data_IF_075464882148
#
_entry.id   IF_075464882148
#
_cell.length_a   1.000
_cell.length_b   1.000
_cell.length_c   1.000
_cell.angle_alpha   90.00
_cell.angle_beta   90.00
_cell.angle_gamma   90.00
#
_symmetry.space_group_name_H-M   'P 1'
#
loop_
_entity.id
_entity.type
_entity.pdbx_description
1 polymer ?
#
# COMPACT_ATOMS: atom_id res chain seq x y z
N UNK A 1 39.72 19.54 12.82
CA UNK A 1 38.44 19.22 13.60
C UNK A 1 39.33 18.93 15.06
N UNK A 2 39.23 19.13 16.19
CA UNK A 2 39.68 18.35 17.20
C UNK A 2 39.33 17.52 17.82
N UNK A 3 40.18 16.33 18.27
CA UNK A 3 39.70 14.85 18.46
C UNK A 3 38.27 14.77 19.28
N UNK A 4 38.18 15.31 20.25
CA UNK A 4 37.17 15.26 21.39
C UNK A 4 35.84 15.47 20.00
N UNK A 5 35.82 16.48 19.57
CA UNK A 5 34.68 17.60 18.87
C UNK A 5 34.71 15.65 17.68
N UNK A 6 35.80 14.94 17.03
CA UNK A 6 35.20 14.19 16.02
C UNK A 6 34.79 12.95 16.87
N UNK A 7 35.55 12.63 18.11
CA UNK A 7 34.68 11.42 18.80
C UNK A 7 32.94 11.32 19.41
N UNK A 8 33.31 13.08 19.66
CA UNK A 8 31.29 13.57 19.88
C UNK A 8 30.70 13.01 18.56
N UNK A 9 30.77 13.50 17.39
CA UNK A 9 30.28 13.06 15.81
C UNK A 9 30.15 11.89 15.52
N UNK A 10 31.40 10.81 16.05
CA UNK A 10 31.43 9.62 15.67
C UNK A 10 30.37 9.02 16.63
N UNK A 11 29.85 9.32 17.75
CA UNK A 11 29.14 8.76 18.63
C UNK A 11 27.79 8.89 18.54
N UNK A 12 27.53 10.14 17.92
CA UNK A 12 25.82 10.57 17.26
C UNK A 12 25.42 9.81 15.95
N UNK A 13 26.78 9.89 15.61
CA UNK A 13 26.78 9.05 14.40
C UNK A 13 26.27 7.47 14.12
N UNK A 14 27.00 7.20 15.12
CA UNK A 14 26.67 5.52 15.84
C UNK A 14 25.40 5.46 16.78
N UNK A 15 24.72 6.37 16.98
CA UNK A 15 23.26 6.66 17.98
C UNK A 15 22.28 6.34 16.80
N UNK A 16 22.69 7.45 15.91
CA UNK A 16 21.55 7.52 14.43
C UNK A 16 21.74 6.29 14.14
N UNK A 17 22.27 5.87 13.62
CA UNK A 17 22.56 4.17 12.76
C UNK A 17 21.90 3.39 13.37
N UNK A 18 22.05 3.12 14.74
CA UNK A 18 20.95 2.38 16.33
C UNK A 18 19.56 2.84 15.98
N UNK A 19 19.38 3.67 16.05
CA UNK A 19 17.58 4.35 15.87
C UNK A 19 17.09 3.79 14.22
N UNK A 20 18.02 4.33 13.33
CA UNK A 20 17.45 4.18 12.25
C UNK A 20 17.28 2.44 12.24
N UNK A 21 18.22 1.43 12.28
CA UNK A 21 17.49 0.27 12.02
C UNK A 21 16.57 -0.13 13.36
N UNK A 22 16.11 0.50 14.46
CA UNK A 22 15.28 0.29 14.78
C UNK A 22 14.23 1.26 14.03
N UNK A 23 13.91 1.61 13.33
CA UNK A 23 12.83 2.45 12.31
C UNK A 23 12.58 3.48 13.24
N UNK A 24 13.38 3.77 14.03
CA UNK A 24 12.90 5.10 15.04
C UNK A 24 13.39 6.17 14.01
N UNK A 25 12.69 7.08 13.33
CA UNK A 25 13.34 7.91 11.87
C UNK A 25 13.63 9.45 12.90
N UNK A 26 12.71 9.53 13.88
CA UNK A 26 12.41 10.93 14.54
C UNK A 26 14.31 11.32 15.16
N UNK A 27 14.15 9.93 16.22
CA UNK A 27 15.42 10.13 16.93
C UNK A 27 16.47 10.07 16.33
N UNK A 28 17.00 9.04 14.52
CA UNK A 28 17.60 8.90 13.55
C UNK A 28 18.25 10.36 13.43
N UNK A 29 17.33 10.85 12.73
CA UNK A 29 17.22 12.49 12.32
C UNK A 29 17.61 13.08 12.95
N UNK A 30 17.55 12.96 14.20
CA UNK A 30 18.26 14.36 15.47
C UNK A 30 19.67 14.25 15.70
N UNK A 31 19.67 12.63 15.72
CA UNK A 31 21.19 12.25 16.32
C UNK A 31 21.94 12.35 15.03
N UNK A 32 21.67 12.21 13.44
CA UNK A 32 22.50 12.71 12.45
C UNK A 32 22.58 13.93 12.30
N UNK A 33 21.66 14.89 12.62
CA UNK A 33 21.50 16.20 12.37
C UNK A 33 23.16 16.61 13.22
N UNK A 34 22.64 16.44 14.94
CA UNK A 34 24.05 16.63 15.80
C UNK A 34 25.09 16.66 15.26
N UNK A 35 25.60 15.16 14.87
CA UNK A 35 26.51 14.73 14.26
C UNK A 35 27.28 15.47 13.08
N UNK A 36 25.83 16.07 12.05
CA UNK A 36 26.61 16.85 11.17
C UNK A 36 26.92 18.28 11.32
N UNK A 37 26.46 18.74 12.47
CA UNK A 37 26.75 19.72 13.00
C UNK A 37 28.31 20.20 13.69
N UNK A 38 28.60 19.27 14.42
CA UNK A 38 29.90 18.95 14.58
C UNK A 38 31.03 18.35 13.53
N UNK A 39 30.39 18.21 12.60
CA UNK A 39 31.42 17.49 11.22
C UNK A 39 30.43 17.61 10.07
N UNK A 40 30.44 19.05 9.63
CA UNK A 40 30.01 19.43 8.49
C UNK A 40 30.35 18.66 7.21
N UNK A 41 29.56 18.33 6.32
CA UNK A 41 30.00 17.48 4.61
C UNK A 41 30.39 16.03 5.02
N UNK A 42 30.49 16.05 5.97
CA UNK A 42 30.28 14.10 6.27
C UNK A 42 29.14 13.36 5.38
N UNK A 43 29.65 12.92 3.81
CA UNK A 43 28.86 12.45 3.30
C UNK A 43 27.99 10.76 4.07
N UNK A 44 29.13 10.22 4.50
CA UNK A 44 28.14 9.19 5.52
C UNK A 44 26.76 9.55 6.38
N UNK A 45 27.17 10.83 6.40
CA UNK A 45 25.83 11.38 7.41
C UNK A 45 24.58 12.04 6.09
N UNK A 46 25.22 13.15 5.53
CA UNK A 46 24.08 13.49 4.87
C UNK A 46 23.57 12.24 3.84
N UNK A 47 23.85 10.93 3.64
CA UNK A 47 23.66 9.61 2.99
C UNK A 47 22.56 9.12 3.78
N UNK A 48 22.66 9.19 5.12
CA UNK A 48 21.85 8.95 5.93
C UNK A 48 20.31 9.43 6.14
N UNK A 49 20.63 10.57 6.36
CA UNK A 49 19.44 11.55 6.55
C UNK A 49 18.69 11.60 4.61
N UNK A 50 19.84 11.50 3.77
CA UNK A 50 18.93 11.08 2.56
C UNK A 50 17.92 9.82 2.73
N UNK A 51 18.41 8.95 3.07
CA UNK A 51 17.81 7.86 3.33
C UNK A 51 16.15 7.79 4.28
N UNK A 52 16.65 8.55 5.44
CA UNK A 52 15.21 9.07 6.43
C UNK A 52 14.00 9.89 5.11
N UNK A 53 14.55 10.78 4.55
CA UNK A 53 13.74 11.59 3.64
C UNK A 53 13.00 10.54 2.72
N UNK A 54 13.88 9.71 2.52
CA UNK A 54 13.13 9.23 0.88
C UNK A 54 12.20 8.10 1.26
N UNK A 55 12.56 6.98 3.44
CA UNK A 55 11.45 6.40 3.23
C UNK A 55 10.63 6.59 4.02
N UNK A 56 10.74 8.19 4.95
CA UNK A 56 9.39 8.86 6.06
C UNK A 56 8.79 10.02 4.77
N UNK A 57 9.31 10.03 2.92
CA UNK A 57 8.68 10.78 2.12
C UNK A 57 8.55 12.12 1.91
N UNK A 58 9.46 12.75 3.19
CA UNK A 58 9.72 13.57 3.23
C UNK A 58 10.19 14.45 2.26
N UNK A 59 9.98 15.07 1.25
CA UNK A 59 10.12 15.90 0.20
C UNK A 59 10.66 17.17 0.47
N UNK A 60 10.20 17.79 1.46
CA UNK A 60 10.44 19.20 1.79
C UNK A 60 11.90 18.62 2.38
N UNK A 61 12.02 18.11 3.06
CA UNK A 61 13.30 17.87 3.46
C UNK A 61 14.46 17.22 3.11
N UNK A 62 13.98 16.45 2.47
CA UNK A 62 14.75 15.88 1.04
C UNK A 62 15.11 17.05 -0.05
N UNK A 63 14.51 17.84 -0.41
CA UNK A 63 14.99 19.08 -1.05
C UNK A 63 16.00 19.89 -0.54
N UNK A 64 15.84 20.60 0.72
CA UNK A 64 16.32 21.20 1.44
C UNK A 64 18.27 20.34 1.65
N UNK A 65 17.68 19.72 1.89
CA UNK A 65 19.70 19.30 2.26
C UNK A 65 19.99 18.71 0.60
N UNK A 66 19.43 18.67 -0.46
CA UNK A 66 20.11 18.55 -1.76
C UNK A 66 20.26 19.83 -2.29
N UNK A 67 19.71 20.62 -1.86
CA UNK A 67 20.31 22.50 -1.99
C UNK A 67 21.14 22.35 -1.30
N UNK A 68 21.60 22.29 0.16
CA UNK A 68 22.69 22.83 0.85
C UNK A 68 24.41 22.19 0.24
N UNK A 69 23.51 20.89 0.55
CA UNK A 69 24.71 20.08 -0.50
C UNK A 69 25.44 19.98 -1.66
N UNK A 70 24.96 20.81 -2.25
CA UNK A 70 24.46 21.24 -3.86
C UNK A 70 26.16 21.02 -4.91
N UNK A 71 26.93 21.23 -3.74
CA UNK A 71 28.54 21.41 -3.93
C UNK A 71 29.07 19.60 -3.98
N UNK A 72 28.17 18.64 -3.37
CA UNK A 72 28.64 17.31 -3.33
C UNK A 72 27.57 16.57 -5.01
N UNK A 73 27.16 17.52 -5.43
CA UNK A 73 26.51 17.12 -6.21
C UNK A 73 26.86 15.91 -7.35
N UNK A 74 27.88 15.62 -7.18
CA UNK A 74 28.98 14.70 -8.38
C UNK A 74 29.01 13.38 -7.32
N UNK A 75 28.42 13.35 -6.13
CA UNK A 75 28.75 12.01 -4.84
C UNK A 75 27.27 11.40 -5.04
N UNK A 76 27.72 9.81 -5.73
CA UNK A 76 26.84 8.97 -5.98
C UNK A 76 25.18 9.27 -4.97
N UNK A 77 25.54 9.14 -3.74
CA UNK A 77 25.08 9.63 -2.56
C UNK A 77 23.92 10.94 -2.99
N UNK A 78 24.62 12.10 -3.32
CA UNK A 78 23.51 12.69 -3.87
C UNK A 78 22.82 12.43 -4.99
N UNK A 79 23.38 12.11 -5.96
CA UNK A 79 22.73 11.83 -7.23
C UNK A 79 21.72 10.69 -7.13
N UNK A 80 21.51 9.80 -5.84
CA UNK A 80 20.90 8.86 -5.34
C UNK A 80 19.39 9.58 -4.96
N UNK A 81 19.44 10.70 -3.96
CA UNK A 81 19.10 11.38 -3.08
C UNK A 81 18.36 12.27 -4.67
N UNK A 82 18.80 13.38 -5.19
CA UNK A 82 18.24 13.36 -6.56
C UNK A 82 17.07 13.11 -7.32
N UNK A 83 17.45 11.56 -7.55
CA UNK A 83 16.84 10.56 -8.93
C UNK A 83 15.52 10.07 -7.78
N UNK A 84 15.60 10.11 -6.27
CA UNK A 84 14.44 10.49 -5.35
C UNK A 84 13.38 11.29 -5.54
N UNK A 85 14.31 12.39 -5.50
CA UNK A 85 13.84 13.71 -5.57
C UNK A 85 12.58 13.69 -6.39
N UNK A 86 13.16 13.45 -7.92
CA UNK A 86 12.85 13.72 -9.22
C UNK A 86 11.67 12.82 -9.43
N UNK A 87 11.66 11.22 -8.88
CA UNK A 87 10.68 10.26 -8.64
C UNK A 87 9.85 10.84 -7.76
N UNK A 88 9.67 11.24 -6.57
CA UNK A 88 8.67 11.58 -6.08
C UNK A 88 7.96 12.66 -6.63
N UNK A 89 8.69 13.67 -7.37
CA UNK A 89 7.93 15.04 -8.34
C UNK A 89 7.12 14.44 -9.53
N UNK A 90 6.77 12.89 -9.74
CA UNK A 90 6.90 12.33 -11.14
C UNK A 90 7.65 12.62 -11.94
N UNK A 91 8.89 13.27 -12.40
CA UNK A 91 9.63 13.55 -13.24
C UNK A 91 10.55 12.13 -13.57
N UNK A 92 10.06 11.05 -13.86
CA UNK A 92 10.48 10.17 -13.94
C UNK A 92 11.64 9.99 -15.14
N UNK A 93 11.65 11.11 -16.26
CA UNK A 93 12.66 10.79 -17.00
C UNK A 93 13.84 10.87 -16.18
N UNK A 94 13.87 12.48 -15.79
CA UNK A 94 15.21 13.12 -15.07
C UNK A 94 15.45 11.48 -14.00
N UNK A 95 14.89 11.09 -13.52
CA UNK A 95 14.95 10.28 -12.18
C UNK A 95 15.47 8.93 -12.91
N UNK A 96 15.40 8.44 -14.20
CA UNK A 96 16.24 7.59 -14.87
C UNK A 96 17.26 7.69 -15.61
N UNK A 97 17.27 9.02 -16.22
CA UNK A 97 18.80 9.38 -16.43
C UNK A 97 20.19 9.35 -15.38
N UNK A 98 19.50 10.54 -14.42
CA UNK A 98 20.22 10.33 -12.82
C UNK A 98 20.56 8.37 -12.49
N UNK A 99 19.76 8.21 -12.47
CA UNK A 99 20.01 6.34 -12.16
C UNK A 99 20.75 5.73 -13.16
N UNK A 100 20.67 6.07 -14.11
CA UNK A 100 21.56 5.86 -15.50
C UNK A 100 23.23 6.37 -14.64
N UNK A 101 23.39 7.40 -14.58
CA UNK A 101 24.76 7.50 -13.97
C UNK A 101 25.32 6.78 -13.19
N UNK A 102 24.47 6.43 -12.06
CA UNK A 102 25.21 5.76 -10.92
C UNK A 102 24.50 4.24 -10.68
N UNK A 103 24.25 3.47 -11.74
CA UNK A 103 23.51 2.12 -12.23
C UNK A 103 24.04 0.77 -11.39
N UNK A 104 24.81 1.15 -10.70
CA UNK A 104 26.16 0.24 -9.92
C UNK A 104 25.97 0.69 -8.56
N UNK A 105 25.15 1.78 -8.10
CA UNK A 105 25.17 2.26 -6.47
C UNK A 105 24.24 1.46 -6.44
N UNK A 106 24.67 0.75 -4.72
CA UNK A 106 23.71 -0.34 -4.08
C UNK A 106 24.21 -0.03 -2.73
N UNK A 107 22.70 0.06 -2.00
CA UNK A 107 23.21 0.70 -0.59
C UNK A 107 22.46 -1.03 -0.13
N UNK A 108 22.67 -1.78 0.92
CA UNK A 108 22.29 -2.64 1.51
C UNK A 108 20.91 -2.54 1.60
N UNK A 109 20.11 -1.49 1.89
CA UNK A 109 18.34 -1.54 1.61
C UNK A 109 18.06 -1.28 1.05
N UNK A 110 18.77 -0.20 -0.22
CA UNK A 110 18.55 0.72 -1.37
C UNK A 110 19.00 0.28 -2.64
N UNK A 111 18.30 0.33 -3.90
CA UNK A 111 19.21 0.13 -4.99
C UNK A 111 18.59 1.07 -6.17
N UNK A 112 19.69 1.67 -7.23
CA UNK A 112 19.26 2.56 -8.00
C UNK A 112 18.64 1.63 -9.47
N UNK A 113 18.83 0.44 -9.19
CA UNK A 113 18.25 -0.85 -10.21
C UNK A 113 16.67 -0.98 -9.88
N UNK A 114 16.23 -0.63 -8.16
CA UNK A 114 15.04 -0.80 -7.81
C UNK A 114 14.37 0.65 -7.89
N UNK A 115 14.59 1.28 -8.18
CA UNK A 115 14.43 2.80 -8.49
C UNK A 115 13.74 3.06 -9.98
N UNK A 116 15.10 2.23 -10.47
CA UNK A 116 14.87 2.52 -12.24
C UNK A 116 13.48 1.69 -12.29
N UNK A 117 13.32 0.17 -12.00
CA UNK A 117 12.80 -0.51 -12.31
C UNK A 117 11.42 0.26 -12.02
N UNK A 118 10.99 0.81 -10.44
CA UNK A 118 9.75 1.67 -10.45
C UNK A 118 9.82 2.82 -11.35
N UNK A 119 10.35 3.65 -11.77
CA UNK A 119 10.36 4.83 -12.52
C UNK A 119 9.69 4.15 -13.63
N UNK A 120 10.35 3.07 -14.46
CA UNK A 120 9.85 2.03 -15.84
C UNK A 120 8.51 2.01 -15.21
N UNK A 121 8.16 1.52 -14.13
CA UNK A 121 6.59 1.15 -13.77
C UNK A 121 5.95 1.69 -14.23
N UNK A 122 6.06 3.01 -13.19
CA UNK A 122 5.28 4.36 -13.28
C UNK A 122 5.18 4.84 -14.48
N UNK A 123 5.69 4.79 -15.56
CA UNK A 123 5.54 5.28 -16.76
C UNK A 123 4.96 4.35 -17.56
N UNK A 124 4.45 3.10 -17.15
CA UNK A 124 3.83 1.55 -18.20
C UNK A 124 4.85 1.09 -18.67
N UNK A 125 5.94 1.51 -18.77
CA UNK A 125 7.14 0.48 -19.06
C UNK A 125 7.68 -0.95 -18.84
N UNK A 126 6.21 -1.74 -18.14
CA UNK A 126 6.43 -2.70 -17.59
C UNK A 126 7.48 -3.49 -18.10
N UNK A 127 7.40 -4.18 -19.44
CA UNK A 127 8.98 -5.06 -19.92
C UNK A 127 9.83 -4.30 -19.27
N UNK A 128 10.58 -3.24 -18.92
CA UNK A 128 12.01 -2.80 -18.71
C UNK A 128 12.15 -3.10 -17.63
N UNK A 129 10.86 -2.66 -16.52
CA UNK A 129 11.09 -2.77 -15.12
C UNK A 129 11.15 -4.45 -15.03
N UNK A 130 10.75 -5.27 -15.84
CA UNK A 130 10.99 -6.84 -15.58
C UNK A 130 12.21 -7.38 -16.46
N UNK A 131 12.74 -7.06 -17.00
CA UNK A 131 14.71 -7.72 -17.49
C UNK A 131 15.26 -6.77 -16.35
N UNK A 132 14.71 -5.71 -15.57
CA UNK A 132 16.06 -5.12 -14.64
C UNK A 132 15.42 -6.33 -13.13
N UNK A 133 14.20 -6.93 -13.06
CA UNK A 133 14.35 -7.64 -12.05
C UNK A 133 14.85 -9.44 -12.24
N UNK A 134 14.37 -9.55 -13.94
CA UNK A 134 14.80 -10.93 -13.78
C UNK A 134 16.69 -10.95 -14.06
N UNK A 135 17.10 -9.29 -14.30
CA UNK A 135 18.70 -9.83 -14.23
C UNK A 135 18.53 -9.49 -12.53
N UNK A 136 18.57 -8.77 -11.63
CA UNK A 136 18.43 -8.71 -10.38
C UNK A 136 18.60 -10.05 -9.59
N UNK A 137 17.54 -11.36 -10.42
CA UNK A 137 17.37 -12.58 -9.89
C UNK A 137 18.52 -13.44 -10.25
N UNK A 138 19.07 -13.00 -11.25
CA UNK A 138 20.43 -13.57 -11.13
C UNK A 138 21.46 -13.99 -10.13
N UNK A 139 21.31 -12.69 -9.96
CA UNK A 139 22.65 -12.58 -8.81
C UNK A 139 21.50 -12.53 -6.96
N UNK A 140 20.56 -12.82 -6.97
CA UNK A 140 20.10 -12.41 -5.63
C UNK A 140 18.72 -13.39 -5.40
N UNK A 141 18.98 -14.80 -5.97
CA UNK A 141 17.93 -15.46 -6.06
C UNK A 141 17.56 -16.47 -5.17
N UNK A 142 16.99 -15.86 -3.87
CA UNK A 142 16.56 -16.09 -2.30
C UNK A 142 15.95 -14.51 -1.75
N UNK A 143 15.57 -13.37 -2.79
CA UNK A 143 15.22 -12.33 -2.69
C UNK A 143 13.62 -12.40 -2.38
N UNK A 144 13.09 -12.76 -1.64
CA UNK A 144 11.51 -12.76 -1.77
C UNK A 144 10.77 -11.62 -2.56
N UNK A 145 11.65 -9.98 -1.97
CA UNK A 145 11.00 -8.88 -2.62
C UNK A 145 11.46 -8.72 -4.48
N UNK A 146 12.33 -9.39 -5.07
CA UNK A 146 12.16 -9.49 -6.29
C UNK A 146 11.12 -10.35 -7.32
N UNK A 147 11.06 -11.30 -6.43
CA UNK A 147 9.48 -12.48 -6.96
C UNK A 147 8.51 -11.81 -6.84
N UNK A 148 7.79 -11.18 -5.56
CA UNK A 148 7.07 -10.03 -5.37
C UNK A 148 7.10 -9.00 -6.60
N UNK A 149 8.32 -8.32 -6.51
CA UNK A 149 8.44 -7.31 -7.69
C UNK A 149 7.94 -7.49 -9.26
N UNK A 150 8.32 -9.19 -9.39
CA UNK A 150 8.10 -9.35 -10.69
C UNK A 150 6.72 -9.81 -10.72
N UNK A 151 6.10 -10.84 -10.14
CA UNK A 151 4.31 -10.97 -9.76
C UNK A 151 3.81 -9.56 -10.33
N UNK A 152 4.20 -8.66 -9.12
CA UNK A 152 3.24 -7.16 -9.63
C UNK A 152 3.25 -7.00 -11.13
N UNK A 153 4.51 -6.73 -11.26
CA UNK A 153 4.78 -6.08 -13.06
C UNK A 153 4.15 -7.79 -14.15
N UNK A 154 4.16 -8.84 -13.91
CA UNK A 154 3.15 -9.52 -14.75
C UNK A 154 1.77 -9.61 -13.99
N UNK A 155 1.60 -9.09 -13.16
CA UNK A 155 0.04 -8.65 -13.02
C UNK A 155 -0.62 -7.36 -13.70
N UNK A 156 -0.03 -6.56 -13.98
CA UNK A 156 -0.23 -5.52 -14.15
C UNK A 156 -0.14 -5.76 -16.13
N UNK A 157 0.38 -6.99 -16.51
CA UNK A 157 0.56 -7.08 -17.52
C UNK A 157 -0.29 -7.95 -18.79
N UNK A 158 -1.57 -8.66 -17.29
CA UNK A 158 -2.53 -9.43 -17.37
C UNK A 158 -2.55 -10.71 -17.73
N UNK A 159 -0.39 -10.73 -17.40
CA UNK A 159 -0.22 -12.58 -16.95
C UNK A 159 -0.41 -13.01 -15.89
N UNK A 160 -1.96 -13.06 -15.30
CA UNK A 160 -2.43 -13.35 -14.09
C UNK A 160 -1.68 -14.85 -13.20
N UNK A 161 -1.84 -16.06 -14.22
CA UNK A 161 -1.11 -17.31 -13.70
C UNK A 161 0.01 -16.95 -13.35
N UNK A 162 0.96 -16.88 -14.54
CA UNK A 162 2.14 -16.33 -14.45
C UNK A 162 2.58 -15.33 -12.91
N UNK A 163 2.16 -14.32 -12.89
CA UNK A 163 2.00 -13.36 -11.23
C UNK A 163 1.61 -14.05 -10.50
N UNK A 164 0.84 -15.46 -10.21
CA UNK A 164 0.28 -15.90 -8.64
C UNK A 164 1.70 -17.33 -8.48
N UNK A 165 2.13 -17.75 -9.52
CA UNK A 165 3.72 -18.22 -9.80
C UNK A 165 4.42 -17.44 -8.89
N UNK A 166 4.97 -16.37 -9.60
CA UNK A 166 6.08 -15.76 -8.87
C UNK A 166 5.73 -15.50 -7.56
N UNK A 167 4.48 -14.97 -7.23
CA UNK A 167 3.64 -14.37 -5.73
C UNK A 167 4.22 -15.89 -4.74
N UNK A 168 4.11 -17.02 -5.27
CA UNK A 168 4.13 -18.37 -4.69
C UNK A 168 5.17 -18.59 -4.50
N UNK A 169 6.52 -18.60 -5.10
CA UNK A 169 7.95 -17.84 -5.25
C UNK A 169 8.25 -17.24 -3.88
N UNK A 170 7.91 -16.45 -3.66
CA UNK A 170 8.00 -15.14 -2.71
C UNK A 170 7.37 -15.69 -1.82
N UNK A 171 6.11 -15.94 -1.40
CA UNK A 171 5.49 -16.76 -0.43
C UNK A 171 6.93 -17.63 0.18
N UNK A 172 7.32 -19.15 -0.42
CA UNK A 172 7.61 -19.52 -0.35
C UNK A 172 8.99 -18.68 0.98
N UNK A 173 9.63 -17.49 0.36
CA UNK A 173 10.76 -17.73 0.68
C UNK A 173 10.23 -16.29 2.33
N UNK A 174 9.29 -15.64 2.02
CA UNK A 174 8.92 -14.93 3.28
C UNK A 174 7.06 -15.20 3.37
N UNK A 175 6.33 -16.26 4.25
CA UNK A 175 5.34 -16.39 4.45
C UNK A 175 4.46 -15.21 5.26
N UNK A 176 5.87 -14.56 6.19
CA UNK A 176 4.35 -13.36 6.91
C UNK A 176 4.49 -12.22 6.08
N UNK A 177 5.19 -11.79 4.83
CA UNK A 177 4.82 -11.04 4.08
C UNK A 177 3.26 -10.67 3.55
N UNK A 178 2.51 -10.08 4.08
CA UNK A 178 0.77 -10.00 3.96
C UNK A 178 0.70 -9.46 2.90
N UNK A 179 1.57 -8.72 2.11
CA UNK A 179 1.07 -7.91 1.05
C UNK A 179 0.88 -8.87 -0.29
N UNK A 180 2.01 -10.07 -0.20
CA UNK A 180 1.95 -11.29 -1.34
C UNK A 180 0.83 -12.21 -1.09
N UNK A 181 -0.04 -12.29 -0.27
CA UNK A 181 -1.19 -13.24 0.34
C UNK A 181 -2.44 -12.20 -0.66
N UNK A 182 -1.73 -11.30 -0.19
CA UNK A 182 -3.72 -10.40 -0.98
C UNK A 182 -3.38 -9.72 -2.70
N UNK A 183 -1.78 -10.07 -2.81
CA UNK A 183 -2.11 -9.83 -4.42
C UNK A 183 -2.01 -11.22 -4.75
N UNK A 184 -2.28 -12.34 -4.23
CA UNK A 184 -2.35 -13.71 -4.70
C UNK A 184 -3.83 -13.74 -4.84
N UNK A 185 -4.50 -13.24 -3.96
CA UNK A 185 -6.20 -13.01 -3.70
C UNK A 185 -6.40 -12.07 -4.88
N UNK A 186 -5.76 -11.54 -5.51
CA UNK A 186 -6.49 -10.13 -6.78
C UNK A 186 -5.93 -11.59 -8.14
N UNK A 187 -5.06 -12.49 -8.07
CA UNK A 187 -5.03 -13.21 -9.22
C UNK A 187 -5.91 -14.19 -8.96
N UNK A 188 -6.28 -14.91 -7.87
CA UNK A 188 -7.44 -15.83 -7.96
C UNK A 188 -8.75 -15.20 -8.32
N UNK A 189 -9.44 -14.17 -7.79
CA UNK A 189 -10.50 -13.28 -8.27
C UNK A 189 -10.29 -12.73 -9.40
N UNK A 190 -9.31 -12.65 -10.55
CA UNK A 190 -8.65 -12.22 -11.90
C UNK A 190 -9.48 -13.40 -12.40
N UNK A 191 -8.91 -14.99 -11.83
CA UNK A 191 -9.19 -16.41 -12.90
C UNK A 191 -10.63 -16.66 -12.19
N UNK A 192 -11.61 -16.26 -11.48
CA UNK A 192 -12.67 -16.62 -11.36
C UNK A 192 -12.54 -17.37 -10.06
N UNK A 193 -11.58 -17.41 -9.75
CA UNK A 193 -11.31 -18.71 -8.44
C UNK A 193 -12.17 -17.99 -6.82
N UNK A 194 -12.81 -17.49 -6.75
CA UNK A 194 -13.77 -16.47 -6.11
C UNK A 194 -13.45 -17.23 -4.44
N UNK A 195 -13.65 -18.78 -4.39
CA UNK A 195 -13.09 -19.04 -3.05
C UNK A 195 -12.04 -19.16 -2.24
N UNK A 196 -11.14 -19.02 -3.28
CA UNK A 196 -9.66 -19.10 -2.96
C UNK A 196 -8.69 -17.35 -2.66
N UNK A 197 -9.82 -16.76 -3.86
CA UNK A 197 -10.12 -15.47 -3.99
C UNK A 197 -10.10 -14.34 -2.60
N UNK A 198 -11.60 -14.83 -2.29
CA UNK A 198 -12.29 -13.95 -1.01
C UNK A 198 -11.70 -14.75 -0.04
N UNK A 199 -11.13 -15.94 0.53
CA UNK A 199 -10.62 -16.49 1.56
C UNK A 199 -9.06 -15.82 1.96
N UNK A 200 -8.46 -15.43 0.49
CA UNK A 200 -6.94 -14.95 1.02
C UNK A 200 -6.96 -13.44 1.08
N UNK A 201 -8.47 -12.83 0.44
CA UNK A 201 -8.41 -11.01 0.50
C UNK A 201 -8.78 -10.90 1.81
N UNK A 202 -8.90 -12.07 2.83
CA UNK A 202 -9.01 -11.33 4.20
C UNK A 202 -7.62 -11.25 5.15
N UNK A 203 -6.69 -11.01 4.33
CA UNK A 203 -5.23 -11.51 4.55
C UNK A 203 -5.00 -9.53 4.24
N UNK A 204 -6.10 -8.84 3.52
CA UNK A 204 -5.89 -7.14 3.40
C UNK A 204 -5.55 -6.71 4.89
N UNK A 205 -6.25 -7.49 6.29
CA UNK A 205 -6.04 -6.38 7.32
C UNK A 205 -4.72 -7.04 8.24
N UNK A 206 -3.72 -7.25 7.62
CA UNK A 206 -2.40 -7.65 7.92
C UNK A 206 -1.44 -6.85 7.08
N UNK A 207 -2.04 -6.45 6.51
CA UNK A 207 -0.95 -5.22 5.48
C UNK A 207 -0.59 -4.22 6.85
N UNK A 208 0.78 -3.48 6.60
CA UNK A 208 0.72 -2.51 7.15
C UNK A 208 -0.02 -1.13 6.93
N UNK A 209 -0.32 -0.62 5.30
CA UNK A 209 -0.76 0.15 4.86
C UNK A 209 -2.51 0.14 4.92
N UNK A 210 -2.97 -0.95 5.65
CA UNK A 210 -4.81 -1.10 5.47
C UNK A 210 -4.73 -0.48 6.52
N UNK A 211 -6.37 0.43 6.36
CA UNK A 211 -6.77 1.20 7.47
C UNK A 211 -7.25 0.25 8.47
N UNK A 212 -7.37 0.64 9.58
CA UNK A 212 -7.56 -0.31 10.59
C UNK A 212 -9.03 -0.66 10.34
N UNK A 213 -9.83 -1.54 10.95
CA UNK A 213 -10.90 -2.11 11.36
C UNK A 213 -11.60 -0.64 12.47
N UNK A 214 -12.85 -0.08 11.79
CA UNK A 214 -13.35 0.86 12.44
C UNK A 214 -14.36 0.85 13.23
N UNK A 215 -14.67 -0.50 13.37
CA UNK A 215 -15.84 -0.47 14.32
C UNK A 215 -15.00 -1.91 15.54
N UNK A 216 -13.83 -1.86 15.59
CA UNK A 216 -13.23 -2.42 16.32
C UNK A 216 -13.67 -3.19 17.92
N UNK A 217 -14.81 -2.07 18.64
CA UNK A 217 -15.11 -2.64 19.24
C UNK A 217 -16.69 -3.45 19.30
N UNK A 218 -17.02 -3.70 17.96
CA UNK A 218 -18.12 -4.69 17.78
C UNK A 218 -17.91 -6.06 17.19
N UNK A 219 -18.31 -6.91 17.37
CA UNK A 219 -17.69 -8.60 17.31
C UNK A 219 -17.99 -8.87 15.23
N UNK A 220 -17.07 -9.10 14.02
CA UNK A 220 -16.87 -9.74 13.40
C UNK A 220 -18.02 -10.77 13.65
N UNK A 221 -18.59 -11.19 12.75
CA UNK A 221 -19.19 -13.04 12.35
C UNK A 221 -18.33 -13.45 11.68
N UNK A 222 -18.11 -14.85 12.60
CA UNK A 222 -17.81 -15.80 12.00
C UNK A 222 -18.26 -16.80 10.84
N UNK A 223 -19.48 -16.99 10.71
CA UNK A 223 -20.12 -17.56 9.45
C UNK A 223 -21.30 -16.62 9.34
N UNK A 224 -22.11 -17.21 8.10
CA UNK A 224 -23.26 -16.40 7.99
C UNK A 224 -24.98 -16.88 8.59
N UNK A 225 -24.82 -17.66 9.52
CA UNK A 225 -25.90 -18.37 10.62
C UNK A 225 -25.45 -17.58 11.85
N UNK A 226 -24.87 -16.48 12.10
CA UNK A 226 -24.39 -15.92 13.50
C UNK A 226 -25.23 -14.63 13.45
N UNK A 227 -25.59 -13.69 11.85
CA UNK A 227 -25.91 -12.99 11.80
C UNK A 227 -27.82 -13.49 12.09
N UNK A 228 -28.43 -14.10 11.80
CA UNK A 228 -29.47 -14.45 11.59
C UNK A 228 -30.92 -13.55 12.87
N UNK A 229 -31.64 -13.59 12.00
CA UNK A 229 -32.44 -11.90 13.08
C UNK A 229 -31.68 -11.46 13.87
N UNK A 230 -30.15 -10.79 13.75
CA UNK A 230 -29.24 -9.72 14.50
C UNK A 230 -29.17 -8.44 13.78
N UNK A 231 -29.05 -7.59 14.57
CA UNK A 231 -28.66 -6.08 13.96
C UNK A 231 -27.38 -6.23 13.59
N UNK A 232 -26.88 -5.54 12.51
CA UNK A 232 -25.99 -5.77 11.90
C UNK A 232 -25.34 -3.85 10.75
N UNK A 233 -24.32 -3.54 11.19
CA UNK A 233 -23.66 -2.87 10.92
C UNK A 233 -22.63 -3.11 9.99
N UNK A 234 -22.79 -2.73 8.71
CA UNK A 234 -21.90 -2.99 7.14
C UNK A 234 -21.17 -1.67 7.03
N UNK A 235 -20.22 -1.45 6.91
CA UNK A 235 -19.43 -0.57 6.44
C UNK A 235 -18.43 -0.18 6.13
N UNK A 236 -17.84 0.49 4.47
CA UNK A 236 -17.13 1.05 3.81
C UNK A 236 -15.67 0.85 4.17
N UNK A 237 -14.85 -0.04 3.73
CA UNK A 237 -13.49 -0.01 3.89
C UNK A 237 -12.31 0.67 3.07
N UNK A 238 -12.48 0.59 1.90
CA UNK A 238 -12.03 0.73 0.83
C UNK A 238 -12.20 2.50 0.03
N UNK A 239 -11.98 2.16 -1.27
CA UNK A 239 -12.45 3.59 -1.75
C UNK A 239 -13.72 3.73 -2.47
N UNK A 240 -13.97 4.59 -3.26
CA UNK A 240 -15.27 4.63 -3.73
C UNK A 240 -16.00 3.53 -4.53
N UNK A 241 -15.09 3.28 -5.23
CA UNK A 241 -15.13 2.19 -6.52
C UNK A 241 -15.46 0.56 -6.21
N UNK A 242 -14.41 1.01 -4.60
CA UNK A 242 -14.98 -0.53 -4.35
C UNK A 242 -16.01 -1.06 -3.06
N UNK A 243 -16.69 0.17 -2.87
CA UNK A 243 -17.60 0.18 -1.82
C UNK A 243 -19.01 -0.06 -2.88
N UNK A 244 -19.16 0.67 -3.74
CA UNK A 244 -19.88 1.09 -4.92
C UNK A 244 -20.05 -0.81 -5.61
N UNK A 245 -18.79 -1.33 -6.12
CA UNK A 245 -18.63 -2.87 -6.27
C UNK A 245 -18.81 -3.78 -5.04
N UNK A 246 -18.92 -3.99 -3.87
CA UNK A 246 -18.75 -4.71 -2.81
C UNK A 246 -20.86 -4.72 -2.66
N UNK A 247 -21.47 -3.35 -2.84
CA UNK A 247 -22.59 -2.81 -1.97
C UNK A 247 -23.40 -3.98 -3.18
N UNK A 248 -23.53 -4.58 -3.20
CA UNK A 248 -24.35 -5.64 -4.24
C UNK A 248 -24.44 -6.91 -2.92
N UNK A 249 -23.84 -7.16 -1.96
CA UNK A 249 -23.81 -8.18 -1.62
C UNK A 249 -24.32 -7.85 -0.32
N UNK A 250 -24.84 -6.64 0.22
CA UNK A 250 -25.27 -6.34 1.04
C UNK A 250 -26.84 -6.37 1.14
N UNK A 251 -27.31 -6.20 -0.15
CA UNK A 251 -28.78 -6.80 -0.10
C UNK A 251 -28.71 -8.38 0.12
N UNK A 252 -27.96 -9.55 -0.75
CA UNK A 252 -27.55 -10.64 0.12
C UNK A 252 -27.71 -11.24 1.30
N UNK A 253 -27.34 -10.14 2.18
CA UNK A 253 -27.57 -10.14 3.53
C UNK A 253 -28.99 -9.95 4.57
N UNK A 254 -30.30 -9.35 3.49
CA UNK A 254 -31.42 -9.18 4.16
C UNK A 254 -32.09 -10.70 4.01
N UNK A 255 -31.23 -11.41 3.30
CA UNK A 255 -31.88 -13.37 3.33
C UNK A 255 -32.08 -13.52 5.01
N UNK A 256 -31.17 -12.88 5.40
CA UNK A 256 -30.64 -13.67 7.39
C UNK A 256 -31.12 -12.72 8.56
N UNK A 257 -31.64 -11.18 7.91
CA UNK A 257 -31.26 -10.02 9.24
C UNK A 257 -32.54 -9.09 8.08
N UNK A 258 -33.20 -8.39 9.03
CA UNK A 258 -34.06 -7.15 7.93
C UNK A 258 -33.79 -6.08 9.14
N UNK A 259 -32.83 -6.42 9.79
CA UNK A 259 -31.65 -4.81 10.66
C UNK A 259 -30.22 -4.92 10.08
N UNK A 260 -29.99 -3.84 9.15
CA UNK A 260 -29.75 -3.75 8.39
C UNK A 260 -29.02 -1.99 7.96
N UNK A 261 -27.85 -1.70 8.52
CA UNK A 261 -27.15 -0.57 8.68
C UNK A 261 -26.10 -0.19 7.76
N UNK A 262 -26.09 0.09 6.64
CA UNK A 262 -25.13 0.57 5.78
C UNK A 262 -24.27 1.80 5.63
N UNK A 263 -23.17 1.94 6.54
CA UNK A 263 -22.15 2.85 6.75
C UNK A 263 -21.55 3.56 5.48
N UNK A 264 -21.56 4.64 5.04
CA UNK A 264 -20.90 4.72 3.61
C UNK A 264 -19.85 5.98 3.91
N UNK A 265 -19.11 6.68 2.75
CA UNK A 265 -18.80 7.80 2.40
C UNK A 265 -19.69 8.59 2.05
N UNK A 266 -20.00 9.93 2.58
CA UNK A 266 -21.12 10.89 2.38
C UNK A 266 -21.03 11.25 1.07
N UNK A 267 -20.16 10.73 -0.12
CA UNK A 267 -20.36 11.29 -1.64
C UNK A 267 -21.33 9.78 -2.25
N UNK A 268 -21.46 8.38 -1.40
CA UNK A 268 -22.00 7.72 -1.55
C UNK A 268 -23.61 7.32 -1.25
N UNK A 269 -23.62 7.79 -0.31
CA UNK A 269 -24.90 7.68 0.56
C UNK A 269 -25.74 8.17 -0.34
N UNK A 270 -26.33 9.08 -1.02
CA UNK A 270 -27.26 9.79 -2.04
C UNK A 270 -27.31 8.28 -2.90
N UNK A 271 -26.67 7.54 -3.35
CA UNK A 271 -26.71 6.91 -4.69
C UNK A 271 -27.09 5.51 -3.45
N UNK A 272 -26.23 5.12 -2.74
CA UNK A 272 -26.46 3.61 -1.93
C UNK A 272 -27.98 3.62 -1.43
N UNK A 273 -28.40 5.04 -1.12
CA UNK A 273 -29.73 5.23 -0.21
C UNK A 273 -30.63 4.62 -1.25
N UNK A 274 -30.56 4.30 -2.13
CA UNK A 274 -31.30 3.84 -3.53
C UNK A 274 -31.06 2.30 -3.67
N UNK A 275 -30.22 1.53 -2.94
CA UNK A 275 -29.44 -0.03 -3.02
C UNK A 275 -31.14 -1.19 -2.91
N UNK A 276 -31.59 -0.50 -1.60
CA UNK A 276 -32.85 -1.47 -1.55
C UNK A 276 -33.49 -0.54 -0.06
N UNK A 277 -35.35 -0.88 -0.11
CA UNK A 277 -35.67 0.18 0.81
C UNK A 277 -35.93 -0.60 2.39
N UNK A 278 -35.42 -1.72 2.63
CA UNK A 278 -35.11 -2.23 4.20
C UNK A 278 -33.38 -2.21 4.26
N UNK A 279 -32.90 -1.59 3.48
CA UNK A 279 -31.24 -1.16 3.95
C UNK A 279 -31.22 0.38 4.90
N UNK A 280 -31.33 0.52 5.68
CA UNK A 280 -30.62 1.67 5.97
C UNK A 280 -29.84 2.37 5.88
N UNK A 281 -29.41 3.53 4.97
CA UNK A 281 -27.89 4.16 4.91
C UNK A 281 -27.47 5.17 5.42
N UNK A 282 -26.48 4.97 5.82
CA UNK A 282 -26.40 6.35 6.44
C UNK A 282 -24.60 6.46 6.30
N UNK A 283 -23.88 7.64 6.05
CA UNK A 283 -23.08 8.51 6.66
C UNK A 283 -21.85 8.24 7.58
N UNK A 284 -21.14 8.27 8.27
CA UNK A 284 -20.33 8.18 9.25
C UNK A 284 -20.71 9.65 10.15
N UNK A 285 -20.98 10.68 9.78
CA UNK A 285 -20.86 11.73 10.59
C UNK A 285 -22.57 11.94 11.00
N UNK A 286 -23.60 11.11 10.40
CA UNK A 286 -24.95 11.08 10.97
C UNK A 286 -25.19 9.80 11.55
N UNK A 287 -24.40 8.85 11.77
CA UNK A 287 -24.38 7.31 12.59
C UNK A 287 -24.83 7.86 14.16
N UNK A 288 -25.78 7.56 14.67
CA UNK A 288 -26.27 7.97 15.72
C UNK A 288 -26.13 6.82 16.93
N UNK A 289 -26.46 5.73 16.39
CA UNK A 289 -26.30 4.52 17.21
C UNK A 289 -25.27 3.53 16.94
N UNK A 290 -24.79 3.03 17.74
CA UNK A 290 -23.71 2.15 18.10
C UNK A 290 -23.72 0.96 18.34
N UNK A 291 -25.41 0.44 19.00
CA UNK A 291 -25.82 -0.84 19.07
C UNK A 291 -25.99 -1.82 18.30
N UNK A 292 -24.81 -2.51 17.58
CA UNK A 292 -25.32 -3.56 16.90
C UNK A 292 -24.84 -4.67 17.48
N UNK A 293 -25.26 -6.08 16.66
CA UNK A 293 -24.92 -7.25 17.33
C UNK A 293 -23.30 -7.66 16.62
N UNK A 294 -23.63 -7.24 15.35
CA UNK A 294 -22.34 -7.34 14.93
C UNK A 294 -21.68 -6.40 13.43
N UNK A 295 -20.54 -5.75 13.40
CA UNK A 295 -19.88 -5.53 12.27
C UNK A 295 -19.53 -6.36 11.23
N UNK A 296 -19.66 -5.54 9.81
CA UNK A 296 -19.01 -6.24 8.67
C UNK A 296 -18.33 -5.11 8.13
N UNK A 297 -17.05 -4.89 7.33
CA UNK A 297 -16.80 -4.60 6.38
C UNK A 297 -16.95 -5.25 5.01
N UNK A 298 -17.47 -4.40 4.22
CA UNK A 298 -18.20 -4.72 2.30
C UNK A 298 -17.53 -5.61 1.94
N UNK A 299 -15.52 -5.96 2.15
CA UNK A 299 -15.00 -6.49 0.99
C UNK A 299 -14.98 -7.51 2.29
N UNK A 300 -15.28 -7.95 3.09
CA UNK A 300 -15.85 -9.50 3.80
C UNK A 300 -17.18 -10.11 3.78
N UNK A 301 -17.95 -9.37 2.89
CA UNK A 301 -19.10 -10.26 2.00
C UNK A 301 -19.31 -10.94 1.80
N UNK A 302 -18.49 -11.44 0.85
CA UNK A 302 -18.49 -12.12 -0.70
C UNK A 302 -18.04 -13.74 0.04
N UNK A 303 -16.84 -13.19 1.38
CA UNK A 303 -16.18 -14.46 2.04
C UNK A 303 -17.73 -15.17 3.19
N UNK A 304 -18.19 -14.33 3.77
CA UNK A 304 -19.31 -14.52 4.66
C UNK A 304 -20.54 -15.20 3.66
N UNK A 305 -20.71 -14.68 2.59
CA UNK A 305 -22.25 -15.32 1.90
C UNK A 305 -21.64 -16.11 0.96
N UNK A 306 -20.20 -17.14 1.44
CA UNK A 306 -19.77 -18.47 0.69
C UNK A 306 -19.61 -17.84 -0.76
N UNK A 307 -19.38 -16.77 -1.38
CA UNK A 307 -19.31 -16.47 -3.00
C UNK A 307 -18.22 -17.56 -3.65
N UNK A 308 -18.91 -18.28 -4.40
CA UNK A 308 -17.89 -19.54 -5.08
C UNK A 308 -17.34 -19.45 -6.62
N UNK A 309 -19.13 -18.77 -7.27
CA UNK A 309 -18.50 -19.08 -8.76
C UNK A 309 -19.41 -17.72 -9.14
N UNK A 310 -19.30 -17.05 -10.39
CA UNK A 310 -19.68 -15.93 -11.00
C UNK A 310 -21.77 -15.90 -10.96
N UNK A 311 -22.37 -17.18 -10.64
CA UNK A 311 -23.43 -17.36 -10.62
C UNK A 311 -23.91 -17.11 -9.44
N UNK A 312 -23.07 -16.77 -8.17
CA UNK A 312 -23.25 -16.83 -6.84
C UNK A 312 -23.80 -14.87 -6.57
N UNK A 313 -22.90 -13.98 -7.86
CA UNK A 313 -22.99 -13.01 -7.65
C UNK A 313 -24.53 -12.66 -8.74
N UNK A 314 -24.94 -12.08 -7.78
CA UNK A 314 -26.21 -11.49 -8.14
C UNK A 314 -26.04 -9.96 -9.06
N UNK A 315 -27.08 -9.20 -10.27
CA UNK A 315 -26.78 -8.46 -10.36
C UNK A 315 -27.80 -7.29 -10.18
N UNK A 316 -27.98 -6.45 -9.28
CA UNK A 316 -29.05 -5.06 -8.58
C UNK A 316 -28.79 -3.85 -9.75
N UNK A 317 -30.06 -3.71 -10.26
CA UNK A 317 -30.33 -2.45 -10.84
C UNK A 317 -30.18 -1.12 -9.65
N UNK A 318 -28.87 -0.42 -10.06
CA UNK A 318 -29.29 0.61 -8.97
C UNK A 318 -29.95 1.70 -9.72
N UNK A 319 -31.08 2.63 -9.29
CA UNK A 319 -31.59 3.46 -9.97
C UNK A 319 -30.91 4.75 -10.02
N UNK A 320 -29.78 5.30 -10.80
CA UNK A 320 -29.31 6.66 -10.31
C UNK A 320 -30.25 7.67 -10.54
N UNK A 321 -29.99 8.77 -10.06
CA UNK A 321 -31.11 10.10 -9.70
C UNK A 321 -31.20 10.55 -11.33
N UNK A 322 -31.91 11.29 -11.87
CA UNK A 322 -31.50 11.82 -13.16
C UNK A 322 -30.69 13.30 -12.50
N UNK A 323 -29.71 13.12 -13.33
CA UNK A 323 -29.26 14.42 -12.90
C UNK A 323 -29.21 15.06 -14.25
N UNK A 324 -29.66 16.16 -13.64
CA UNK A 324 -29.68 17.20 -14.89
C UNK A 324 -28.45 18.26 -14.95
N UNK A 325 -27.90 17.14 -15.84
CA UNK A 325 -26.57 17.96 -16.42
C UNK A 325 -26.73 18.96 -16.73
N UNK A 326 -26.36 20.07 -16.15
CA UNK A 326 -26.57 21.63 -16.62
C UNK A 326 -25.35 21.57 -17.41
N UNK A 327 -25.40 21.59 -19.20
CA UNK A 327 -24.23 21.93 -20.14
C UNK A 327 -23.53 23.43 -19.33
N UNK A 328 -22.69 23.57 -19.21
CA UNK A 328 -21.54 24.43 -19.21
C UNK A 328 -21.94 25.03 -20.59
#
# INVERSE_FOLDING_TARGET
MNTKTFNEAKLKFTEGIKFFNEENYELAEKNFLESLDLAPQRLSVISNLIKIYIVTKNIKKLNEILIKYKNLEKEKEILFGEAYNSFFKEDFDQSIKICNQIVNYNDSKYSTQDLLASNFKNKGNFLEAFKIYKNKLLEYKNDYKIYYNIGCLLFELGKVRQANYYFEKSKNLNPNFADITWRQSLCYLTLKDFKNGFLLYEDRWKRENHPNIKFNNIKTPNNISEIKDKKILIWDEQGLGDTINFSRFVIDILKFTKDVTFVVDKKLKDILSKLHTEIFVVDYQNLKEINYDFQIPTGSLPKLLNILTTDDIKFYKLSLPETKIKKK
#
